data_IF_685650106917
#
_entry.id   IF_685650106917
#
_cell.length_a   1.000
_cell.length_b   1.000
_cell.length_c   1.000
_cell.angle_alpha   90.00
_cell.angle_beta   90.00
_cell.angle_gamma   90.00
#
_symmetry.space_group_name_H-M   'P 1'
#
loop_
_entity.id
_entity.type
_entity.pdbx_description
1 polymer ?
#
# COMPACT_ATOMS: atom_id res chain seq x y z
N UNK A 1 -26.90 15.01 -10.31
CA UNK A 1 -25.82 14.89 -11.38
C UNK A 1 -26.13 13.26 -11.77
N UNK A 2 -25.93 13.51 -13.26
CA UNK A 2 -26.08 12.00 -13.94
C UNK A 2 -25.04 12.04 -14.13
N UNK A 3 -24.44 10.62 -13.81
CA UNK A 3 -23.45 9.98 -14.17
C UNK A 3 -22.94 9.59 -15.62
N UNK A 4 -21.64 9.98 -15.86
CA UNK A 4 -21.50 9.90 -17.40
C UNK A 4 -21.72 8.20 -17.68
N UNK A 5 -21.93 8.24 -19.19
CA UNK A 5 -21.62 6.99 -19.87
C UNK A 5 -20.57 6.05 -19.93
N UNK A 6 -19.37 6.85 -20.09
CA UNK A 6 -18.12 6.03 -19.54
C UNK A 6 -17.98 5.40 -18.00
N UNK A 7 -18.43 6.35 -16.65
CA UNK A 7 -18.59 5.55 -15.27
C UNK A 7 -19.64 4.94 -15.71
N UNK A 8 -20.80 4.65 -16.02
CA UNK A 8 -22.09 3.39 -16.01
C UNK A 8 -21.35 2.33 -16.68
N UNK A 9 -20.82 2.54 -18.07
CA UNK A 9 -19.93 1.52 -18.81
C UNK A 9 -18.82 0.64 -17.66
N UNK A 10 -18.13 1.33 -17.29
CA UNK A 10 -17.01 1.17 -16.40
C UNK A 10 -17.44 -0.05 -15.48
N UNK A 11 -18.84 0.64 -15.12
CA UNK A 11 -19.78 0.13 -13.59
C UNK A 11 -20.06 -1.24 -13.96
N UNK A 12 -20.04 -1.31 -15.04
CA UNK A 12 -21.18 -2.53 -15.90
C UNK A 12 -20.20 -3.58 -15.84
N UNK A 13 -18.96 -2.98 -16.75
CA UNK A 13 -17.35 -4.21 -16.77
C UNK A 13 -17.43 -4.43 -15.66
N UNK A 14 -17.32 -4.36 -14.46
CA UNK A 14 -17.15 -4.46 -13.26
C UNK A 14 -17.98 -5.22 -12.38
N UNK A 15 -19.16 -5.47 -12.95
CA UNK A 15 -20.26 -6.15 -12.52
C UNK A 15 -20.03 -7.73 -13.06
N UNK A 16 -20.15 -8.04 -14.47
CA UNK A 16 -19.52 -8.94 -14.93
C UNK A 16 -18.40 -9.66 -15.06
N UNK A 17 -17.33 -8.63 -14.35
CA UNK A 17 -15.63 -8.81 -13.98
C UNK A 17 -16.09 -10.05 -12.85
N UNK A 18 -16.83 -9.24 -12.13
CA UNK A 18 -17.31 -9.98 -10.47
C UNK A 18 -17.96 -11.35 -11.01
N UNK A 19 -19.21 -11.51 -11.57
CA UNK A 19 -20.00 -12.50 -11.95
C UNK A 19 -18.57 -13.82 -12.23
N UNK A 20 -17.84 -13.14 -13.03
CA UNK A 20 -16.99 -14.40 -14.09
C UNK A 20 -15.68 -14.62 -12.72
N UNK A 21 -15.65 -13.89 -12.03
CA UNK A 21 -14.69 -14.08 -10.96
C UNK A 21 -14.86 -15.03 -9.67
N UNK A 22 -16.44 -14.99 -9.34
CA UNK A 22 -16.86 -15.58 -8.31
C UNK A 22 -16.86 -16.73 -7.93
N UNK A 23 -17.09 -18.02 -8.86
CA UNK A 23 -16.90 -19.21 -8.80
C UNK A 23 -15.25 -19.74 -8.56
N UNK A 24 -14.33 -18.64 -9.19
CA UNK A 24 -13.02 -18.78 -8.46
C UNK A 24 -12.46 -18.34 -7.39
N UNK A 25 -13.05 -17.23 -6.80
CA UNK A 25 -12.80 -16.81 -5.28
C UNK A 25 -13.67 -18.07 -5.05
N UNK A 26 -15.08 -17.95 -4.97
CA UNK A 26 -15.45 -19.28 -4.06
C UNK A 26 -14.04 -21.14 -3.50
N UNK A 27 -14.15 -20.97 -5.14
CA UNK A 27 -13.14 -22.17 -4.89
C UNK A 27 -11.75 -21.68 -4.01
N UNK A 28 -11.21 -20.61 -4.53
CA UNK A 28 -10.11 -20.49 -3.36
C UNK A 28 -10.11 -20.51 -1.77
N UNK A 29 -11.35 -19.88 -1.68
CA UNK A 29 -11.95 -19.49 -0.44
C UNK A 29 -11.80 -21.04 0.75
N UNK A 30 -12.64 -21.66 -0.18
CA UNK A 30 -12.78 -23.01 0.91
C UNK A 30 -11.62 -24.00 0.74
N UNK A 31 -10.67 -23.82 -0.39
CA UNK A 31 -9.37 -24.43 -0.42
C UNK A 31 -8.43 -23.97 1.34
N UNK A 32 -8.46 -22.60 1.08
CA UNK A 32 -8.20 -21.80 2.20
C UNK A 32 -8.77 -22.31 3.92
N UNK A 33 -9.97 -22.40 4.15
CA UNK A 33 -10.99 -22.89 4.96
C UNK A 33 -10.27 -23.97 5.22
N UNK A 34 -10.51 -25.38 4.20
CA UNK A 34 -9.85 -26.76 4.38
C UNK A 34 -8.81 -26.90 4.95
N UNK A 35 -7.59 -25.92 4.39
CA UNK A 35 -6.51 -26.13 4.91
C UNK A 35 -6.06 -25.39 6.26
N UNK A 36 -7.26 -24.23 6.89
CA UNK A 36 -7.20 -23.84 8.29
C UNK A 36 -7.63 -24.82 9.24
N UNK A 37 -6.63 -25.01 10.05
CA UNK A 37 -6.76 -25.88 11.33
C UNK A 37 -7.95 -24.85 12.18
N UNK A 38 -8.80 -26.30 12.16
CA UNK A 38 -10.74 -25.72 13.11
C UNK A 38 -10.40 -25.52 14.30
N UNK A 39 -9.52 -25.76 14.73
CA UNK A 39 -9.35 -25.34 16.40
C UNK A 39 -8.78 -24.08 16.34
N UNK A 40 -8.03 -23.58 15.80
CA UNK A 40 -7.23 -22.41 15.37
C UNK A 40 -8.69 -21.29 15.38
N UNK A 41 -9.11 -21.62 14.15
CA UNK A 41 -10.34 -20.67 13.52
C UNK A 41 -11.23 -20.90 14.54
N UNK A 42 -11.91 -21.56 15.34
CA UNK A 42 -12.98 -21.65 16.50
C UNK A 42 -12.55 -21.09 17.78
N UNK A 43 -11.06 -20.92 18.13
CA UNK A 43 -10.76 -20.10 19.24
C UNK A 43 -10.66 -18.30 18.88
N UNK A 44 -10.37 -18.24 17.43
CA UNK A 44 -10.66 -16.84 16.99
C UNK A 44 -11.90 -16.49 17.10
N UNK A 45 -12.52 -17.23 16.17
CA UNK A 45 -14.38 -16.72 16.42
C UNK A 45 -15.02 -16.92 17.72
N UNK A 46 -14.74 -17.46 18.92
CA UNK A 46 -15.29 -17.72 20.02
C UNK A 46 -15.08 -16.21 20.58
N UNK A 47 -13.30 -16.01 20.49
CA UNK A 47 -12.75 -14.42 21.21
C UNK A 47 -13.72 -13.18 20.71
N UNK A 48 -13.99 -13.19 19.36
CA UNK A 48 -14.74 -12.14 18.38
C UNK A 48 -15.48 -12.26 18.72
N UNK A 49 -16.89 -13.04 18.88
CA UNK A 49 -18.23 -13.43 19.39
C UNK A 49 -18.58 -12.55 20.51
N UNK A 50 -17.54 -12.51 21.28
CA UNK A 50 -17.38 -12.43 23.04
C UNK A 50 -17.19 -10.62 23.15
N UNK A 51 -16.55 -10.28 22.02
CA UNK A 51 -15.96 -8.65 22.02
C UNK A 51 -17.01 -7.98 21.37
N UNK A 52 -18.02 -8.37 20.53
CA UNK A 52 -19.18 -7.65 20.09
C UNK A 52 -20.14 -6.82 21.80
N UNK A 53 -19.95 -7.46 22.69
CA UNK A 53 -20.46 -7.00 23.66
C UNK A 53 -19.46 -6.37 25.16
N UNK A 54 -18.24 -6.19 25.00
CA UNK A 54 -17.25 -5.60 26.06
C UNK A 54 -16.68 -4.94 25.09
N UNK A 55 -16.70 -3.47 24.93
CA UNK A 55 -15.73 -2.30 24.99
C UNK A 55 -14.69 -2.40 26.16
N UNK A 56 -13.59 -3.24 25.89
CA UNK A 56 -12.59 -2.68 26.88
C UNK A 56 -11.10 -2.39 26.17
N UNK A 57 -10.41 -1.32 26.02
CA UNK A 57 -8.91 -1.46 25.35
C UNK A 57 -7.97 -2.08 25.52
N UNK A 58 -7.63 -3.02 25.72
CA UNK A 58 -5.97 -3.55 25.58
C UNK A 58 -5.22 -4.31 24.72
N UNK A 59 -5.44 -4.21 23.48
CA UNK A 59 -4.78 -5.16 22.29
C UNK A 59 -3.78 -4.08 21.96
N UNK A 60 -2.24 -3.97 22.80
CA UNK A 60 -1.00 -3.77 22.30
C UNK A 60 -0.89 -3.72 20.92
N UNK A 61 -1.39 -2.45 20.04
CA UNK A 61 -0.97 -2.34 19.18
C UNK A 61 0.78 -2.69 18.38
N UNK A 62 0.92 -3.96 18.55
CA UNK A 62 2.29 -4.30 17.82
C UNK A 62 2.38 -3.15 16.96
N UNK A 63 3.73 -2.90 18.00
CA UNK A 63 4.76 -2.07 17.50
C UNK A 63 5.86 -2.48 16.79
N UNK A 64 5.23 -2.48 15.29
CA UNK A 64 5.83 -2.55 14.26
C UNK A 64 6.80 -2.12 13.89
N UNK A 65 8.30 -3.01 14.40
CA UNK A 65 9.37 -2.07 13.70
C UNK A 65 9.46 -1.58 12.36
N UNK A 66 9.24 -0.10 12.23
CA UNK A 66 8.56 0.62 11.25
C UNK A 66 10.41 1.14 10.93
N UNK A 67 10.94 0.67 10.38
CA UNK A 67 12.36 1.11 9.61
C UNK A 67 12.04 2.58 8.96
N UNK A 68 11.06 3.15 8.79
CA UNK A 68 10.67 4.14 8.44
C UNK A 68 10.93 5.80 9.41
N UNK A 69 11.67 5.64 10.42
CA UNK A 69 12.55 6.56 10.89
C UNK A 69 13.15 7.11 10.19
N UNK A 70 14.41 6.60 9.19
CA UNK A 70 15.75 6.85 9.27
C UNK A 70 15.70 7.14 7.43
N UNK A 71 14.64 7.75 6.53
CA UNK A 71 14.32 8.53 5.67
C UNK A 71 14.16 9.44 5.43
N UNK A 72 15.63 10.03 4.71
CA UNK A 72 15.49 11.23 4.41
C UNK A 72 14.43 11.58 3.56
N UNK A 73 13.39 12.65 3.79
CA UNK A 73 12.49 12.96 3.20
C UNK A 73 12.16 13.62 1.99
N UNK A 74 14.03 14.49 1.97
CA UNK A 74 13.98 15.03 0.83
C UNK A 74 14.37 14.59 -0.29
N UNK A 75 15.21 13.14 0.12
CA UNK A 75 16.04 12.41 -1.09
C UNK A 75 15.69 11.17 -1.51
N UNK A 76 14.52 10.67 0.05
CA UNK A 76 14.27 9.48 -0.20
C UNK A 76 15.38 7.93 -0.37
N UNK A 77 16.34 8.48 0.19
CA UNK A 77 17.36 7.85 0.29
C UNK A 77 17.32 7.46 2.25
N UNK A 78 18.17 6.24 2.33
CA UNK A 78 18.52 5.41 3.31
C UNK A 78 19.51 6.45 3.75
N UNK A 79 20.21 6.34 5.62
CA UNK A 79 21.60 6.89 5.83
C UNK A 79 23.02 6.26 5.08
N UNK A 80 22.60 5.33 4.46
CA UNK A 80 23.56 4.41 3.20
C UNK A 80 23.69 5.37 1.99
N UNK A 81 22.79 6.05 1.61
CA UNK A 81 22.99 6.60 0.26
C UNK A 81 21.91 5.80 -0.65
N UNK A 82 21.74 4.59 -0.18
CA UNK A 82 20.45 3.44 -1.17
C UNK A 82 19.05 3.98 -1.20
N UNK A 83 18.71 3.36 -2.31
CA UNK A 83 16.80 3.68 -2.56
C UNK A 83 16.23 2.53 -1.90
N UNK A 84 15.36 2.96 -1.04
CA UNK A 84 14.54 1.47 -0.35
C UNK A 84 13.61 0.76 -1.79
N UNK A 85 14.20 -0.59 -1.18
CA UNK A 85 13.30 -1.95 -2.44
C UNK A 85 12.10 -1.26 -2.53
N UNK A 86 10.93 -0.88 -1.95
CA UNK A 86 9.94 -0.29 -2.39
C UNK A 86 9.81 0.86 -3.21
N UNK A 87 10.23 1.57 -3.13
CA UNK A 87 10.72 2.84 -4.06
C UNK A 87 11.12 2.63 -5.70
N UNK A 88 9.45 2.73 -6.29
CA UNK A 88 9.79 2.14 -7.70
C UNK A 88 11.41 3.09 -8.60
N UNK A 89 11.52 2.24 -9.54
CA UNK A 89 12.86 3.09 -10.53
C UNK A 89 12.55 4.13 -11.20
N UNK A 90 11.24 4.27 -11.63
CA UNK A 90 10.42 5.19 -12.37
C UNK A 90 10.50 6.85 -11.54
N UNK A 91 10.08 6.48 -10.30
CA UNK A 91 10.42 7.47 -8.98
C UNK A 91 12.10 7.82 -9.22
N UNK A 92 12.55 6.60 -8.44
CA UNK A 92 14.23 7.06 -8.47
C UNK A 92 14.58 8.31 -9.63
N UNK A 93 14.57 7.98 -10.60
CA UNK A 93 14.93 8.01 -12.16
C UNK A 93 14.43 9.52 -12.02
N UNK A 94 12.87 10.12 -12.00
CA UNK A 94 12.29 11.51 -11.79
C UNK A 94 12.83 12.36 -11.06
N UNK A 95 13.70 11.69 -9.97
CA UNK A 95 13.77 12.61 -8.29
C UNK A 95 15.47 12.55 -8.69
N UNK A 96 16.24 11.83 -9.83
CA UNK A 96 17.36 12.24 -9.77
C UNK A 96 17.24 13.23 -10.93
N UNK A 97 16.56 13.32 -11.82
CA UNK A 97 16.38 14.70 -13.14
C UNK A 97 16.34 15.65 -12.30
N UNK A 98 15.18 16.00 -11.40
CA UNK A 98 14.77 16.76 -10.30
C UNK A 98 16.15 17.92 -9.74
N UNK A 99 16.91 16.83 -9.29
CA UNK A 99 17.94 17.05 -8.91
C UNK A 99 18.94 17.89 -9.53
N UNK A 100 19.51 17.20 -11.41
CA UNK A 100 20.18 17.59 -12.03
C UNK A 100 19.68 18.80 -12.77
N UNK A 101 18.80 19.04 -12.95
CA UNK A 101 18.25 20.28 -12.75
C UNK A 101 18.76 21.26 -11.80
N UNK A 102 18.26 21.28 -10.75
CA UNK A 102 18.45 21.82 -9.59
C UNK A 102 20.24 22.44 -9.25
N UNK A 103 20.71 21.64 -9.83
CA UNK A 103 22.37 21.46 -10.03
C UNK A 103 22.63 22.32 -11.27
N UNK A 104 21.97 22.24 -12.13
CA UNK A 104 22.78 23.02 -13.67
C UNK A 104 21.71 24.40 -13.31
N UNK A 105 20.81 24.98 -12.50
CA UNK A 105 20.57 26.18 -12.21
C UNK A 105 21.61 26.50 -11.06
N UNK A 106 21.78 26.13 -10.06
CA UNK A 106 22.65 26.81 -8.88
C UNK A 106 24.10 27.08 -10.11
N UNK A 107 24.55 26.21 -10.75
CA UNK A 107 25.72 26.54 -11.34
C UNK A 107 25.83 27.33 -12.23
N UNK A 108 24.82 27.91 -13.11
CA UNK A 108 24.16 28.54 -14.13
C UNK A 108 24.39 30.27 -13.19
N UNK A 109 23.87 30.36 -11.85
CA UNK A 109 23.41 31.52 -11.17
C UNK A 109 24.73 31.59 -10.83
N UNK A 110 25.67 30.62 -9.94
CA UNK A 110 27.16 31.21 -10.23
C UNK A 110 27.94 31.29 -11.05
N UNK A 111 27.55 31.12 -12.12
CA UNK A 111 28.64 31.49 -13.01
C UNK A 111 28.32 33.28 -13.65
N UNK A 112 27.06 33.48 -13.57
CA UNK A 112 26.44 34.76 -13.47
C UNK A 112 26.85 35.96 -12.36
N UNK A 113 27.03 35.23 -11.36
CA UNK A 113 27.31 36.46 -10.46
C UNK A 113 28.87 36.41 -9.98
N UNK A 114 29.66 36.09 -11.62
CA UNK A 114 31.01 35.73 -11.40
C UNK A 114 31.25 36.55 -12.71
#
# INVERSE_FOLDING_TARGET
MAKSIRSKSKRRVRAIKRERLAPRVLKRLQATVSNLDSNKIKMEIDNSNMATESADPDVELLKMETDSGNLNLKTMKKPDGSYPVWLSQRKIKKKKREQKIKQSKKSRKARRNR
#
